data_IF_501159275620
#
_entry.id   IF_501159275620
#
_cell.length_a   1.000
_cell.length_b   1.000
_cell.length_c   1.000
_cell.angle_alpha   90.00
_cell.angle_beta   90.00
_cell.angle_gamma   90.00
#
_symmetry.space_group_name_H-M   'P 1'
#
loop_
_entity.id
_entity.type
_entity.pdbx_description
1 polymer ?
#
# COMPACT_ATOMS: atom_id res chain seq x y z
N UNK A 1 -9.30 4.30 5.18
CA UNK A 1 -9.60 3.12 4.16
C UNK A 1 -9.00 1.65 4.21
N UNK A 2 -7.69 1.82 5.02
CA UNK A 2 -7.00 0.32 5.68
C UNK A 2 -7.79 -0.86 6.43
N UNK A 3 -8.61 0.29 7.52
CA UNK A 3 -9.38 -0.55 8.13
C UNK A 3 -10.76 -1.56 7.55
N UNK A 4 -11.06 -0.18 6.68
CA UNK A 4 -12.16 -0.83 5.56
C UNK A 4 -12.06 -2.23 5.10
N UNK A 5 -10.76 -1.79 3.98
CA UNK A 5 -10.49 -2.91 3.20
C UNK A 5 -8.70 -2.32 2.64
N UNK A 6 -7.97 -3.77 2.82
CA UNK A 6 -6.52 -3.39 2.31
C UNK A 6 -6.69 -4.53 1.36
N UNK A 7 -5.15 -4.81 0.97
CA UNK A 7 -4.36 -6.36 0.75
C UNK A 7 -4.43 -6.88 1.54
N UNK A 8 -4.39 -8.14 1.47
CA UNK A 8 -4.01 -9.20 2.41
C UNK A 8 -2.69 -9.53 2.61
N UNK A 9 -2.65 -9.54 4.05
CA UNK A 9 -1.27 -8.82 5.06
C UNK A 9 -0.72 -8.05 4.80
N UNK A 10 -1.83 -6.93 4.04
CA UNK A 10 -0.91 -5.30 4.61
C UNK A 10 -0.76 -4.65 6.14
N UNK A 11 0.56 -4.00 5.95
CA UNK A 11 0.40 -3.20 7.07
C UNK A 11 0.63 -1.52 6.77
N UNK A 12 -0.36 -1.15 8.05
CA UNK A 12 -0.73 0.21 7.84
C UNK A 12 0.65 1.28 8.08
N UNK A 13 1.45 1.42 7.25
CA UNK A 13 1.98 2.75 7.53
C UNK A 13 2.02 4.11 6.71
N UNK A 14 1.75 5.34 7.16
CA UNK A 14 1.28 6.11 6.40
C UNK A 14 2.46 7.21 6.13
N UNK A 15 3.07 7.35 4.91
CA UNK A 15 3.64 8.60 4.54
C UNK A 15 3.40 9.98 4.68
N UNK A 16 1.71 10.01 5.27
CA UNK A 16 1.88 11.35 5.65
C UNK A 16 2.40 11.67 7.46
N UNK A 17 2.53 10.60 8.03
CA UNK A 17 2.93 10.29 9.45
C UNK A 17 4.20 10.65 10.05
N UNK A 18 4.68 10.93 10.85
CA UNK A 18 6.02 11.62 11.43
C UNK A 18 6.53 10.05 11.83
N UNK A 19 7.65 9.78 11.29
CA UNK A 19 8.60 9.19 11.51
C UNK A 19 8.37 7.75 10.63
N UNK A 20 7.74 7.83 9.18
CA UNK A 20 7.42 7.22 8.22
C UNK A 20 8.36 5.95 8.23
N UNK A 21 9.70 6.73 7.86
CA UNK A 21 11.24 5.93 7.36
C UNK A 21 11.30 5.08 8.65
N UNK A 22 11.40 5.14 9.77
CA UNK A 22 11.80 4.62 11.08
C UNK A 22 10.70 3.46 10.87
N UNK A 23 9.51 3.96 11.13
CA UNK A 23 8.23 2.69 10.82
C UNK A 23 8.72 1.73 10.01
N UNK A 24 8.97 2.06 8.85
CA UNK A 24 8.99 0.53 7.75
C UNK A 24 10.05 0.38 8.39
N UNK A 25 10.92 0.78 8.58
CA UNK A 25 12.39 -0.13 9.49
C UNK A 25 12.32 -1.00 10.10
N UNK A 26 11.47 -0.49 10.78
CA UNK A 26 10.67 -1.25 11.99
C UNK A 26 9.76 -2.63 11.48
N UNK A 27 9.08 -2.60 10.52
CA UNK A 27 8.23 -3.47 9.87
C UNK A 27 9.44 -4.51 8.86
N UNK A 28 10.64 -4.38 8.67
CA UNK A 28 10.99 -5.13 7.79
C UNK A 28 12.16 -6.11 8.96
N UNK A 29 12.54 -6.74 8.01
CA UNK A 29 13.69 -7.45 8.77
C UNK A 29 15.06 -6.82 8.11
N UNK A 30 14.99 -6.27 6.97
CA UNK A 30 16.01 -6.00 6.15
C UNK A 30 15.90 -4.87 5.11
N UNK A 31 17.08 -4.07 5.05
CA UNK A 31 16.54 -3.09 3.80
C UNK A 31 16.36 -3.64 2.37
N UNK A 32 16.62 -4.78 2.27
CA UNK A 32 16.71 -5.43 0.40
C UNK A 32 15.10 -6.12 0.62
N UNK A 33 14.43 -6.28 1.77
CA UNK A 33 13.59 -6.88 1.42
C UNK A 33 12.63 -6.12 0.20
N UNK A 34 12.02 -6.83 -0.60
CA UNK A 34 10.90 -6.00 -1.40
C UNK A 34 9.74 -5.49 -0.61
N UNK A 35 9.76 -3.80 -0.54
CA UNK A 35 8.57 -3.37 0.06
C UNK A 35 7.92 -2.89 -1.31
N UNK A 36 6.47 -3.21 -1.12
CA UNK A 36 5.44 -2.62 -2.10
C UNK A 36 4.60 -1.53 -1.30
N UNK A 37 4.12 -0.46 -1.76
CA UNK A 37 3.81 0.67 -1.51
C UNK A 37 2.67 0.34 -2.28
N UNK A 38 1.18 0.75 -1.86
CA UNK A 38 0.22 1.28 -2.80
C UNK A 38 -0.74 2.33 -1.91
N UNK A 39 -1.62 3.07 -3.09
CA UNK A 39 -2.68 3.68 -2.14
C UNK A 39 -4.31 3.15 -2.72
N UNK A 40 -5.21 3.89 -2.95
CA UNK A 40 -6.34 3.26 -3.37
C UNK A 40 -6.40 3.55 -4.85
N UNK A 41 -5.94 4.48 -5.54
CA UNK A 41 -5.72 4.08 -7.08
C UNK A 41 -4.68 4.66 -7.81
N UNK A 42 -4.34 4.79 -9.09
CA UNK A 42 -3.41 5.36 -9.98
C UNK A 42 -3.65 7.26 -9.46
N UNK A 43 -4.88 7.90 -8.78
CA UNK A 43 -4.78 9.13 -9.19
C UNK A 43 -4.06 9.82 -7.66
N UNK A 44 -3.48 8.82 -6.62
CA UNK A 44 -2.91 8.88 -5.60
C UNK A 44 -1.59 9.74 -5.40
N UNK A 45 -1.61 10.71 -5.48
CA UNK A 45 0.52 11.20 -5.25
C UNK A 45 1.03 11.04 -3.92
N UNK A 46 0.74 9.69 -3.03
CA UNK A 46 1.41 9.56 -1.80
C UNK A 46 2.10 8.54 -2.16
N UNK A 47 1.98 7.36 -2.89
CA UNK A 47 2.50 6.18 -2.99
C UNK A 47 3.88 6.49 -3.67
N UNK A 48 3.77 7.36 -4.74
CA UNK A 48 4.94 7.59 -5.53
C UNK A 48 5.84 8.32 -4.94
N UNK A 49 5.32 9.30 -3.91
CA UNK A 49 6.59 9.98 -3.05
C UNK A 49 7.17 9.42 -1.72
N UNK A 50 5.99 7.87 -1.31
CA UNK A 50 6.82 7.17 -0.18
C UNK A 50 7.58 6.15 -1.03
N UNK A 51 7.62 5.62 -2.02
CA UNK A 51 8.32 4.61 -2.89
C UNK A 51 9.81 5.80 -2.83
N UNK A 52 9.66 6.74 -3.31
CA UNK A 52 10.99 7.78 -3.53
C UNK A 52 11.60 7.70 -2.06
N UNK A 53 10.87 8.27 -0.68
CA UNK A 53 11.36 8.52 -0.18
C UNK A 53 12.23 7.37 0.39
N UNK A 54 11.44 5.87 0.34
CA UNK A 54 12.43 5.06 0.88
C UNK A 54 13.55 4.53 0.09
N UNK A 55 13.50 4.67 -1.49
CA UNK A 55 14.67 4.50 -1.97
C UNK A 55 15.58 5.29 -1.54
N UNK A 56 15.37 6.80 -1.65
CA UNK A 56 16.40 7.64 -1.13
C UNK A 56 17.25 7.49 0.74
N UNK A 57 16.14 6.99 1.31
CA UNK A 57 16.54 6.50 2.45
C UNK A 57 17.44 4.96 2.22
N UNK A 58 17.60 4.44 1.06
CA UNK A 58 18.49 3.49 1.09
C UNK A 58 17.58 1.87 1.54
N UNK A 59 15.94 1.68 1.49
CA UNK A 59 15.68 0.54 0.94
C UNK A 59 15.72 0.03 -1.02
N UNK A 60 16.27 -1.06 -1.03
CA UNK A 60 17.19 -1.65 -1.83
C UNK A 60 15.60 -1.94 -3.21
N UNK A 61 15.14 -2.26 -3.01
CA UNK A 61 13.90 -3.13 -4.10
C UNK A 61 12.51 -2.48 -3.01
N UNK A 62 12.33 -0.88 -3.80
CA UNK A 62 10.65 -0.30 -3.57
C UNK A 62 9.89 -0.33 -4.91
N UNK A 63 8.45 -0.96 -4.56
CA UNK A 63 7.76 -0.94 -5.78
C UNK A 63 6.25 -0.06 -5.77
N UNK A 64 6.25 1.30 -6.49
CA UNK A 64 4.66 1.87 -6.37
C UNK A 64 3.83 0.57 -6.97
N UNK A 65 2.94 -0.04 -6.39
CA UNK A 65 1.39 -0.17 -7.29
C UNK A 65 0.63 0.55 -7.27
N UNK A 66 0.93 1.26 -8.70
CA UNK A 66 -0.05 2.32 -8.80
C UNK A 66 -1.49 2.09 -9.30
N UNK A 67 -1.85 0.69 -9.57
CA UNK A 67 -3.55 0.64 -9.88
C UNK A 67 -3.84 0.49 -8.50
N UNK A 68 -3.26 0.68 -6.96
CA UNK A 68 -3.90 0.77 -5.91
C UNK A 68 -4.96 -0.79 -5.67
N UNK A 69 -5.35 -0.18 -4.52
CA UNK A 69 -6.57 -1.06 -4.20
C UNK A 69 -7.35 -1.55 -5.11
N UNK A 70 -7.67 -0.70 -6.07
CA UNK A 70 -8.77 -0.44 -7.25
C UNK A 70 -8.53 -1.69 -8.18
N UNK A 71 -7.06 -1.68 -8.64
CA UNK A 71 -6.55 -2.45 -9.52
C UNK A 71 -6.61 -4.03 -9.23
N UNK A 72 -6.08 -3.57 -7.75
CA UNK A 72 -6.26 -4.98 -6.92
C UNK A 72 -7.80 -5.95 -6.79
N UNK A 73 -8.85 -4.75 -6.84
CA UNK A 73 -9.90 -5.57 -6.32
C UNK A 73 -10.82 -6.55 -7.76
N UNK A 74 -10.65 -4.78 -8.98
CA UNK A 74 -10.66 -5.17 -10.35
C UNK A 74 -10.24 -6.93 -11.01
N UNK A 75 -8.97 -7.08 -10.34
CA UNK A 75 -8.28 -8.19 -10.62
C UNK A 75 -9.16 -9.81 -10.03
N UNK A 76 -10.25 -9.61 -9.23
CA UNK A 76 -10.72 -10.57 -8.21
C UNK A 76 -9.94 -10.66 -7.53
N UNK A 77 -8.38 -10.21 -7.25
CA UNK A 77 -7.99 -10.49 -5.79
C UNK A 77 -9.10 -10.48 -4.30
N UNK A 78 -8.72 -11.44 -3.37
CA UNK A 78 -9.56 -11.32 -1.93
C UNK A 78 -8.59 -9.90 -1.30
N UNK A 79 -9.87 -9.14 -0.53
CA UNK A 79 -9.13 -7.88 0.45
C UNK A 79 -9.49 -8.43 1.97
N UNK A 80 -8.82 -7.61 2.63
CA UNK A 80 -9.09 -7.93 4.27
C UNK A 80 -9.66 -6.65 4.55
N UNK A 81 -10.08 -6.50 5.99
CA UNK A 81 -10.78 -5.26 6.23
C UNK A 81 -12.64 -5.71 6.79
N UNK A 82 -12.62 -4.68 7.36
CA UNK A 82 -14.19 -4.79 8.17
C UNK A 82 -15.01 -4.25 6.99
N UNK A 83 -14.93 -4.36 5.87
CA UNK A 83 -16.22 -3.89 5.04
C UNK A 83 -15.21 -4.54 3.58
N UNK A 84 -14.59 -5.67 4.15
CA UNK A 84 -13.78 -5.88 2.55
C UNK A 84 -14.60 -6.60 1.19
N UNK A 85 -15.64 -7.51 1.85
CA UNK A 85 -16.81 -7.46 0.37
C UNK A 85 -17.51 -6.46 -0.16
N UNK A 86 -17.85 -5.45 0.85
CA UNK A 86 -18.47 -4.68 0.20
C UNK A 86 -17.65 -3.41 -0.74
N UNK A 87 -16.36 -3.35 -0.04
CA UNK A 87 -15.71 -2.49 -1.08
C UNK A 87 -14.89 -3.47 -2.39
N UNK A 88 -14.51 -4.46 -2.53
CA UNK A 88 -14.59 -5.04 -3.60
C UNK A 88 -15.86 -5.30 -4.92
N UNK A 89 -16.82 -5.30 -4.07
CA UNK A 89 -18.21 -5.40 -5.07
C UNK A 89 -18.10 -3.56 -5.50
N UNK A 90 -18.04 -2.79 -5.03
CA UNK A 90 -18.32 -1.53 -5.64
C UNK A 90 -17.06 -0.61 -6.35
N UNK A 91 -15.58 -1.35 -6.08
CA UNK A 91 -14.21 -1.02 -6.86
C UNK A 91 -14.75 -1.63 -8.20
N UNK A 92 -15.01 -3.15 -8.15
CA UNK A 92 -14.99 -3.81 -9.52
C UNK A 92 -16.24 -3.33 -10.16
N UNK A 93 -17.00 -2.96 -10.14
CA UNK A 93 -18.29 -2.03 -10.84
C UNK A 93 -18.15 -0.30 -11.28
N UNK A 94 -17.20 0.08 -10.94
CA UNK A 94 -16.84 1.53 -11.15
C UNK A 94 -15.51 1.90 -11.86
#
# INVERSE_FOLDING_TARGET
MYDRAHTPGAVSISAKEDGFIERVKEAVDDMAVEVIVYCGSHSCVLSPQAAADLAEAGFMNVVDYEGGLKSWAEAGYDLEGEEADTVAQNLAES
#
